data_IF_982972579270
#
_entry.id   IF_982972579270
#
_cell.length_a   1.000
_cell.length_b   1.000
_cell.length_c   1.000
_cell.angle_alpha   90.00
_cell.angle_beta   90.00
_cell.angle_gamma   90.00
#
_symmetry.space_group_name_H-M   'P 1'
#
loop_
_entity.id
_entity.type
_entity.pdbx_description
1 polymer ?
#
# COMPACT_ATOMS: atom_id res chain seq x y z
N UNK A 1 -3.68 -9.75 10.35
CA UNK A 1 -2.07 -9.38 11.01
C UNK A 1 -1.69 -8.30 11.91
N UNK A 2 -0.65 -9.12 12.54
CA UNK A 2 -0.84 -7.85 14.11
C UNK A 2 0.55 -7.64 14.64
N UNK A 3 0.65 -6.57 14.21
CA UNK A 3 2.80 -5.89 14.47
C UNK A 3 2.14 -5.43 16.19
N UNK A 4 3.59 -5.81 17.10
CA UNK A 4 3.70 -5.55 18.48
C UNK A 4 5.47 -5.30 18.70
N UNK A 5 5.38 -4.24 19.38
CA UNK A 5 6.61 -3.63 19.34
C UNK A 5 8.29 -3.70 18.72
N UNK A 6 7.37 -3.17 17.19
CA UNK A 6 8.12 -3.27 15.49
C UNK A 6 9.53 -2.68 16.27
N UNK A 7 10.78 -2.66 15.98
CA UNK A 7 11.67 -1.68 16.01
C UNK A 7 12.55 -1.93 14.84
N UNK A 8 13.44 -0.92 14.71
CA UNK A 8 13.93 -0.65 13.76
C UNK A 8 15.47 0.80 13.93
N UNK A 9 16.54 0.19 13.97
CA UNK A 9 17.50 1.30 14.33
C UNK A 9 18.12 1.04 12.98
N UNK A 10 18.88 2.99 12.04
CA UNK A 10 20.21 2.92 10.93
C UNK A 10 20.58 3.89 11.88
N UNK A 11 22.28 3.39 11.60
CA UNK A 11 23.49 3.76 12.10
C UNK A 11 23.15 4.68 13.40
N UNK A 12 23.02 3.82 14.18
CA UNK A 12 22.29 3.85 15.79
C UNK A 12 20.87 5.14 16.40
N UNK A 13 20.35 5.15 14.77
CA UNK A 13 19.23 6.07 15.52
C UNK A 13 18.05 5.19 15.25
N UNK A 14 17.02 5.41 16.15
CA UNK A 14 16.10 4.73 16.15
C UNK A 14 15.08 5.67 15.12
N UNK A 15 14.78 4.29 13.74
CA UNK A 15 13.34 5.28 13.23
C UNK A 15 12.47 4.60 13.07
N UNK A 16 11.92 2.88 13.54
CA UNK A 16 10.66 2.97 14.43
C UNK A 16 11.12 2.05 15.73
N UNK A 17 9.99 3.06 16.42
CA UNK A 17 10.56 2.56 18.08
C UNK A 17 8.75 2.00 18.68
N UNK A 18 9.32 1.13 18.73
CA UNK A 18 8.14 -0.31 19.47
C UNK A 18 6.52 0.15 19.18
N UNK A 19 6.79 0.38 17.58
CA UNK A 19 5.22 0.39 16.80
C UNK A 19 4.38 -0.97 16.77
N UNK A 20 3.18 -0.85 17.74
CA UNK A 20 2.37 -2.04 18.18
C UNK A 20 0.81 -1.37 17.44
N UNK A 21 0.37 -1.98 16.56
CA UNK A 21 -1.21 -2.09 16.02
C UNK A 21 -1.76 -3.37 14.92
N UNK A 22 -2.86 -3.52 14.81
CA UNK A 22 -3.37 -4.50 14.41
C UNK A 22 -4.24 -4.24 12.71
N UNK A 23 -4.19 -5.16 11.83
CA UNK A 23 -4.59 -4.62 10.44
C UNK A 23 -5.84 -5.56 10.45
N UNK A 24 -7.25 -5.24 10.51
CA UNK A 24 -8.11 -5.56 10.45
C UNK A 24 -8.25 -6.30 8.99
N UNK A 25 -9.06 -8.04 8.86
CA UNK A 25 -8.88 -7.62 7.20
C UNK A 25 -10.11 -7.16 6.54
N UNK A 26 -9.89 -7.13 5.13
CA UNK A 26 -10.83 -7.01 3.95
C UNK A 26 -11.40 -5.13 4.32
N UNK A 27 -10.33 -4.30 4.96
CA UNK A 27 -10.65 -3.05 5.13
C UNK A 27 -9.20 -2.15 4.48
N UNK A 28 -9.04 -0.81 4.56
CA UNK A 28 -8.26 0.06 3.56
C UNK A 28 -7.56 0.73 5.06
N UNK A 29 -6.25 0.35 5.05
CA UNK A 29 -5.85 1.19 6.17
C UNK A 29 -4.76 2.03 5.93
N UNK A 30 -4.40 3.25 5.91
CA UNK A 30 -3.75 4.30 5.69
C UNK A 30 -2.58 4.41 6.50
N UNK A 31 -1.62 4.10 6.53
CA UNK A 31 -0.27 5.14 7.42
C UNK A 31 -0.01 6.34 6.60
N UNK A 32 0.00 7.62 7.71
CA UNK A 32 -0.29 8.97 7.56
C UNK A 32 0.90 9.62 8.73
N UNK A 33 1.81 10.37 8.66
CA UNK A 33 2.56 11.27 9.04
C UNK A 33 3.71 11.84 8.33
N UNK A 34 4.23 12.61 8.93
CA UNK A 34 5.06 13.40 7.91
C UNK A 34 6.40 12.92 7.90
N UNK A 35 7.10 13.42 6.50
CA UNK A 35 8.51 12.67 5.98
C UNK A 35 9.33 12.13 7.34
N UNK A 36 10.18 11.62 7.01
CA UNK A 36 10.61 10.48 7.92
C UNK A 36 10.38 9.87 9.14
N UNK A 37 8.89 9.82 9.47
CA UNK A 37 8.25 9.35 10.60
C UNK A 37 7.97 7.83 10.48
N UNK A 38 9.13 7.47 9.76
CA UNK A 38 9.10 5.56 9.78
C UNK A 38 8.00 4.44 8.71
N UNK A 39 6.55 5.47 8.45
CA UNK A 39 6.11 5.09 7.81
C UNK A 39 6.36 3.46 6.51
N UNK A 40 7.28 3.98 5.78
CA UNK A 40 7.79 2.79 4.65
C UNK A 40 8.99 2.28 5.26
N UNK A 41 9.27 2.36 6.10
CA UNK A 41 10.01 1.14 7.44
C UNK A 41 9.19 0.51 7.25
N UNK A 42 8.15 0.67 8.60
CA UNK A 42 7.14 0.21 8.59
C UNK A 42 6.98 -0.87 7.94
N UNK A 43 6.12 -0.19 6.46
CA UNK A 43 5.62 -1.09 5.33
C UNK A 43 6.92 -1.85 5.24
N UNK A 44 8.02 -1.83 4.79
CA UNK A 44 9.27 -2.65 4.56
C UNK A 44 9.31 -3.88 5.84
N UNK A 45 8.92 -3.45 6.79
CA UNK A 45 9.25 -4.44 7.86
C UNK A 45 7.96 -5.27 7.82
N UNK A 46 6.60 -4.80 7.74
CA UNK A 46 5.60 -5.81 7.49
C UNK A 46 5.62 -6.19 6.26
N UNK A 47 6.18 -6.61 5.31
CA UNK A 47 6.29 -6.76 3.80
C UNK A 47 7.41 -7.76 3.70
N UNK A 48 8.67 -7.88 4.71
CA UNK A 48 9.77 -8.62 5.22
C UNK A 48 10.64 -8.02 4.14
N UNK A 49 10.67 -7.06 3.48
CA UNK A 49 11.69 -6.13 2.62
C UNK A 49 13.07 -5.84 3.13
N UNK A 50 12.65 -4.99 4.19
CA UNK A 50 13.33 -4.51 5.78
C UNK A 50 13.14 -5.73 7.07
N UNK A 51 14.07 -6.50 7.27
CA UNK A 51 14.74 -7.00 8.73
C UNK A 51 14.14 -5.72 9.54
N UNK A 52 13.60 -6.43 10.97
CA UNK A 52 12.98 -5.62 11.98
C UNK A 52 14.42 -5.99 13.37
N UNK A 53 14.58 -5.07 13.98
CA UNK A 53 15.78 -5.19 14.92
C UNK A 53 14.89 -5.80 16.22
N UNK A 54 13.56 -5.45 16.77
CA UNK A 54 13.09 -6.01 17.67
C UNK A 54 11.73 -6.18 17.10
N UNK A 55 10.63 -6.86 18.06
CA UNK A 55 9.41 -7.09 17.92
C UNK A 55 8.81 -8.31 16.99
N UNK A 56 7.79 -8.49 16.54
CA UNK A 56 6.98 -9.24 15.68
C UNK A 56 6.19 -9.16 15.05
N UNK A 57 6.35 -9.44 13.35
CA UNK A 57 5.45 -8.92 12.92
C UNK A 57 4.23 -10.54 12.60
N UNK A 58 2.80 -10.80 13.55
CA UNK A 58 2.41 -11.87 13.39
C UNK A 58 1.05 -12.19 12.27
N UNK A 59 1.71 -12.98 11.15
CA UNK A 59 0.93 -12.92 10.26
C UNK A 59 0.43 -14.22 10.10
N UNK A 60 -1.30 -14.19 10.12
CA UNK A 60 -1.91 -15.37 10.37
C UNK A 60 -1.32 -16.29 11.02
N UNK A 61 -1.29 -16.10 12.32
CA UNK A 61 -0.65 -17.21 13.55
C UNK A 61 0.72 -17.46 13.40
N UNK A 62 2.02 -17.04 12.35
CA UNK A 62 3.08 -17.38 12.60
C UNK A 62 4.00 -15.97 12.04
N UNK A 63 4.82 -15.97 12.63
CA UNK A 63 6.31 -14.92 12.69
C UNK A 63 6.17 -15.00 11.26
N UNK A 64 6.40 -13.62 10.32
CA UNK A 64 5.94 -13.39 9.22
C UNK A 64 8.06 -13.70 8.64
N UNK A 65 8.82 -13.88 9.74
CA UNK A 65 10.47 -14.15 9.24
C UNK A 65 10.45 -15.59 9.24
N UNK A 66 9.39 -16.61 9.15
CA UNK A 66 9.51 -18.04 9.71
C UNK A 66 9.12 -18.39 8.00
N UNK A 67 7.90 -17.67 7.33
CA UNK A 67 7.24 -18.23 6.37
C UNK A 67 8.42 -18.05 4.95
N UNK A 68 8.23 -19.39 4.43
CA UNK A 68 8.92 -19.46 3.17
C UNK A 68 8.65 -18.13 1.90
N UNK A 69 9.29 -18.03 1.59
CA UNK A 69 8.93 -16.27 0.76
C UNK A 69 7.95 -16.85 -0.66
N UNK A 70 7.89 -18.34 -1.55
CA UNK A 70 7.03 -18.59 -2.96
C UNK A 70 5.62 -18.40 -1.60
N UNK A 71 5.41 -19.30 -0.52
CA UNK A 71 4.09 -18.78 -0.06
C UNK A 71 3.74 -17.59 0.54
N UNK A 72 5.11 -16.62 1.09
CA UNK A 72 4.33 -15.63 2.04
C UNK A 72 3.93 -14.75 0.17
N UNK A 73 4.26 -15.20 -0.70
CA UNK A 73 4.14 -13.95 -1.87
C UNK A 73 2.89 -14.39 -2.63
N UNK A 74 2.01 -15.72 -2.32
CA UNK A 74 1.25 -15.67 -2.68
C UNK A 74 0.01 -15.55 -1.51
N UNK A 75 -0.24 -14.20 -0.47
CA UNK A 75 -0.65 -14.30 0.33
C UNK A 75 -0.49 -12.87 0.44
N UNK A 76 0.48 -12.10 0.44
CA UNK A 76 0.91 -10.81 0.62
C UNK A 76 1.81 -10.35 -0.92
N UNK A 77 1.07 -9.11 -1.33
CA UNK A 77 2.03 -8.03 -2.58
C UNK A 77 1.89 -6.99 -2.20
N UNK A 78 3.13 -6.67 -2.72
CA UNK A 78 3.84 -5.09 -2.02
C UNK A 78 3.89 -4.56 -3.87
N UNK A 79 3.62 -2.96 -4.06
CA UNK A 79 4.41 -2.25 -4.67
C UNK A 79 4.58 -0.94 -3.66
N UNK A 80 6.39 -0.84 -4.03
CA UNK A 80 7.05 -0.08 -3.83
C UNK A 80 7.15 1.28 -4.63
N UNK A 81 7.03 2.47 -3.38
CA UNK A 81 7.80 3.68 -4.49
C UNK A 81 8.50 4.04 -5.60
N UNK A 82 9.74 3.45 -5.00
CA UNK A 82 10.31 3.02 -6.34
C UNK A 82 10.40 1.79 -7.42
N UNK A 83 9.95 1.91 -8.63
CA UNK A 83 10.05 0.61 -9.49
C UNK A 83 10.40 0.92 -10.36
N UNK A 84 12.36 1.09 -10.65
CA UNK A 84 12.76 0.98 -11.46
C UNK A 84 12.86 -0.29 -12.42
N UNK A 85 12.29 -0.81 -13.11
CA UNK A 85 12.22 -1.22 -14.56
C UNK A 85 13.04 -1.62 -15.46
N UNK A 86 14.27 -1.82 -15.73
CA UNK A 86 15.23 -1.32 -16.56
C UNK A 86 14.93 -2.50 -17.72
N UNK A 87 13.81 -3.58 -17.31
CA UNK A 87 13.84 -4.22 -18.78
C UNK A 87 12.59 -3.86 -19.51
N UNK A 88 12.84 -3.79 -20.36
CA UNK A 88 12.06 -3.96 -22.21
C UNK A 88 10.88 -4.81 -22.04
N UNK A 89 9.61 -4.42 -21.54
CA UNK A 89 8.86 -5.41 -21.44
C UNK A 89 7.28 -4.39 -21.45
N UNK A 90 6.50 -5.25 -22.05
CA UNK A 90 5.38 -4.61 -22.37
C UNK A 90 4.55 -5.04 -21.11
N UNK A 91 3.17 -4.22 -20.82
CA UNK A 91 2.36 -3.93 -19.98
C UNK A 91 1.72 -5.82 -19.88
N UNK A 92 1.36 -6.41 -20.70
CA UNK A 92 1.02 -7.48 -20.43
C UNK A 92 2.29 -8.85 -20.16
N UNK A 93 3.36 -8.45 -20.53
CA UNK A 93 4.65 -9.10 -19.56
C UNK A 93 4.89 -8.66 -18.19
N UNK A 94 4.46 -7.35 -17.79
CA UNK A 94 4.47 -6.99 -17.09
C UNK A 94 3.87 -7.53 -15.90
N UNK A 95 2.13 -7.13 -16.46
CA UNK A 95 1.17 -8.15 -15.27
C UNK A 95 1.44 -9.54 -15.09
N UNK A 96 2.06 -10.19 -16.09
CA UNK A 96 2.36 -11.71 -15.94
C UNK A 96 3.65 -12.00 -15.00
N UNK A 97 4.34 -11.15 -14.81
CA UNK A 97 4.77 -11.65 -13.54
C UNK A 97 4.10 -11.60 -12.14
N UNK A 98 2.97 -10.73 -12.17
CA UNK A 98 2.64 -11.03 -10.86
C UNK A 98 2.31 -12.65 -10.58
N UNK A 99 2.10 -13.72 -11.72
CA UNK A 99 1.67 -15.16 -11.44
C UNK A 99 3.01 -15.92 -11.50
N UNK A 100 4.31 -15.13 -10.87
CA UNK A 100 5.62 -15.66 -10.65
C UNK A 100 5.66 -17.11 -9.17
N UNK A 101 5.11 -16.39 -8.33
CA UNK A 101 4.83 -17.40 -7.39
C UNK A 101 3.95 -18.47 -7.13
N UNK A 102 3.79 -18.36 -8.44
CA UNK A 102 2.39 -19.36 -8.85
C UNK A 102 3.38 -20.29 -9.66
N UNK A 103 3.40 -20.44 -11.05
CA UNK A 103 4.00 -20.99 -12.29
C UNK A 103 5.55 -20.43 -12.58
N UNK A 104 6.29 -19.84 -11.83
CA UNK A 104 7.38 -19.12 -12.53
C UNK A 104 7.73 -18.33 -13.84
N UNK A 105 8.36 -18.84 -14.36
CA UNK A 105 8.56 -18.73 -15.78
C UNK A 105 7.26 -19.67 -16.45
N UNK A 106 6.53 -20.50 -16.75
CA UNK A 106 5.71 -21.25 -17.17
C UNK A 106 4.44 -21.12 -16.91
N UNK A 107 3.66 -20.40 -17.64
CA UNK A 107 2.76 -19.44 -17.31
C UNK A 107 1.61 -20.94 -18.00
N UNK A 108 0.36 -21.27 -16.55
CA UNK A 108 -0.78 -22.18 -16.82
C UNK A 108 -1.86 -21.43 -17.97
N UNK A 109 -2.35 -22.17 -18.04
CA UNK A 109 -3.85 -21.82 -18.87
C UNK A 109 -5.00 -20.87 -17.81
N UNK A 110 -4.61 -21.39 -16.56
CA UNK A 110 -5.00 -20.35 -15.29
C UNK A 110 -4.65 -18.86 -15.47
N UNK A 111 -3.43 -18.98 -15.19
CA UNK A 111 -2.80 -17.62 -15.30
C UNK A 111 -2.93 -16.69 -16.36
N UNK A 112 -2.90 -17.12 -17.75
CA UNK A 112 -3.03 -16.53 -18.43
C UNK A 112 -4.80 -15.80 -17.96
N UNK A 113 -5.64 -16.65 -17.60
CA UNK A 113 -6.92 -15.75 -17.56
C UNK A 113 -7.00 -15.11 -16.47
N UNK A 114 -6.21 -15.34 -15.71
CA UNK A 114 -5.91 -13.75 -14.33
C UNK A 114 -5.49 -13.14 -14.86
N UNK A 115 -4.27 -12.97 -15.72
CA UNK A 115 -3.82 -11.84 -16.57
C UNK A 115 -4.60 -10.78 -17.04
N UNK A 116 -5.31 -11.67 -18.39
CA UNK A 116 -6.21 -10.64 -18.99
C UNK A 116 -7.27 -9.85 -17.89
N UNK A 117 -7.75 -10.75 -16.99
CA UNK A 117 -9.00 -10.20 -16.00
C UNK A 117 -7.99 -9.02 -15.26
N UNK A 118 -7.25 -9.31 -14.96
CA UNK A 118 -6.21 -8.07 -14.38
C UNK A 118 -6.16 -6.89 -15.31
N UNK A 119 -5.53 -7.37 -16.80
CA UNK A 119 -5.69 -6.33 -17.58
C UNK A 119 -6.62 -5.45 -17.82
N UNK A 120 -7.72 -6.51 -18.11
CA UNK A 120 -9.37 -5.58 -18.21
C UNK A 120 -9.70 -5.52 -16.96
N UNK A 121 -9.40 -5.17 -15.73
CA UNK A 121 -9.67 -4.27 -14.56
C UNK A 121 -9.02 -2.99 -14.52
N UNK A 122 -8.11 -2.88 -14.86
CA UNK A 122 -7.09 -1.87 -14.82
C UNK A 122 -7.51 -0.89 -16.20
N UNK A 123 -8.40 -1.66 -17.17
CA UNK A 123 -8.79 -1.08 -18.37
C UNK A 123 -7.70 -0.68 -18.98
N UNK A 124 -6.80 -1.67 -19.25
CA UNK A 124 -5.06 -1.86 -20.02
C UNK A 124 -5.33 -2.44 -21.68
N UNK A 125 -6.45 -3.26 -22.07
CA UNK A 125 -6.77 -3.87 -23.14
C UNK A 125 -5.91 -3.09 -24.23
N UNK A 126 -6.21 -2.04 -24.64
CA UNK A 126 -5.69 -1.14 -25.99
C UNK A 126 -3.80 -0.99 -25.85
N UNK A 127 -3.24 -0.79 -24.67
CA UNK A 127 -2.16 -1.11 -24.56
C UNK A 127 -1.27 -1.75 -23.68
N UNK A 128 -2.14 -2.88 -23.73
CA UNK A 128 -1.47 -4.17 -22.90
C UNK A 128 -0.16 -4.71 -24.09
N UNK A 129 0.30 -4.95 -25.42
CA UNK A 129 1.37 -5.31 -25.81
C UNK A 129 2.06 -3.64 -26.19
N UNK A 130 1.99 -2.28 -25.59
CA UNK A 130 3.35 -1.35 -25.80
C UNK A 130 3.77 -1.80 -24.30
N UNK A 131 5.44 -1.30 -24.94
CA UNK A 131 6.23 -1.48 -23.75
C UNK A 131 6.15 0.01 -22.72
N UNK A 132 6.14 -0.77 -21.47
CA UNK A 132 5.96 0.10 -20.29
C UNK A 132 6.64 1.56 -20.04
N UNK A 133 8.28 1.65 -21.12
CA UNK A 133 8.83 2.88 -21.15
C UNK A 133 8.04 3.79 -21.90
N UNK A 134 6.98 3.44 -22.82
CA UNK A 134 6.26 4.30 -23.86
C UNK A 134 5.11 4.78 -23.27
N UNK A 135 5.18 4.40 -21.86
CA UNK A 135 3.37 4.54 -21.09
C UNK A 135 3.53 6.33 -20.69
N UNK A 136 2.26 6.81 -20.27
CA UNK A 136 2.30 7.83 -19.39
C UNK A 136 2.65 7.14 -18.09
N UNK A 137 2.80 8.70 -17.40
CA UNK A 137 3.11 8.17 -15.63
C UNK A 137 2.05 7.55 -15.26
N UNK A 138 0.85 7.62 -15.11
CA UNK A 138 -0.62 7.41 -14.95
C UNK A 138 -1.01 5.66 -15.89
N UNK A 139 -1.04 5.71 -16.52
CA UNK A 139 -0.71 4.03 -17.52
C UNK A 139 0.41 2.81 -17.18
N UNK A 140 1.57 3.72 -16.56
CA UNK A 140 2.54 3.07 -16.74
C UNK A 140 2.22 2.36 -14.70
N UNK A 141 1.60 3.13 -13.87
CA UNK A 141 0.77 2.97 -12.45
C UNK A 141 -0.01 2.26 -12.66
N UNK A 142 -1.25 2.19 -13.32
CA UNK A 142 -2.45 1.02 -13.85
C UNK A 142 -1.82 -0.60 -14.53
N UNK A 143 -0.66 -0.31 -14.73
CA UNK A 143 0.40 -1.58 -15.10
C UNK A 143 0.68 -2.26 -14.38
N UNK A 144 1.59 -1.67 -13.06
CA UNK A 144 2.09 -1.84 -11.93
C UNK A 144 0.89 -2.44 -11.05
N UNK A 145 -0.69 -1.87 -10.90
CA UNK A 145 -1.24 -2.23 -10.21
C UNK A 145 -2.41 -3.40 -10.50
N UNK A 146 -2.27 -4.15 -11.60
CA UNK A 146 -2.81 -4.97 -12.94
C UNK A 146 -1.68 -5.96 -12.26
N UNK A 147 -0.64 -5.48 -12.12
CA UNK A 147 0.62 -6.75 -12.01
C UNK A 147 0.24 -7.39 -10.47
N UNK A 148 -0.14 -6.41 -9.01
CA UNK A 148 -0.94 -6.77 -8.23
C UNK A 148 -1.65 -7.69 -7.86
N UNK A 149 -2.82 -7.23 -8.82
CA UNK A 149 -4.04 -7.90 -8.84
C UNK A 149 -3.90 -8.98 -9.65
N UNK A 150 -2.88 -9.58 -10.91
CA UNK A 150 -2.38 -10.81 -10.72
C UNK A 150 -1.72 -11.55 -10.08
N UNK A 151 -1.53 -10.47 -9.05
CA UNK A 151 -0.68 -11.50 -7.88
C UNK A 151 -1.71 -12.58 -7.00
N UNK A 152 -2.97 -12.27 -7.02
CA UNK A 152 -4.01 -12.69 -6.22
C UNK A 152 -4.27 -13.27 -4.64
N UNK A 153 -3.41 -12.07 -4.65
CA UNK A 153 -3.16 -12.13 -2.55
C UNK A 153 -4.21 -11.30 -1.86
N UNK A 154 -4.19 -11.79 -0.56
CA UNK A 154 -5.44 -11.76 0.14
C UNK A 154 -4.78 -10.30 0.77
N UNK A 155 -3.57 -9.81 1.31
CA UNK A 155 -2.95 -8.41 1.33
C UNK A 155 -2.05 -7.89 0.18
N UNK A 156 -2.41 -6.56 -0.07
CA UNK A 156 -1.86 -5.46 -1.09
C UNK A 156 -1.49 -4.49 0.06
N UNK A 157 0.20 -3.93 -0.14
CA UNK A 157 0.89 -3.17 0.55
C UNK A 157 1.22 -2.15 -1.06
N UNK A 158 1.03 -0.80 -0.52
CA UNK A 158 0.99 0.49 -1.64
C UNK A 158 1.84 1.63 -0.87
N UNK A 159 3.17 1.46 -1.34
CA UNK A 159 3.92 2.63 -0.68
C UNK A 159 4.01 3.87 -1.65
N UNK A 160 3.34 5.13 -1.56
CA UNK A 160 2.89 6.09 -2.20
C UNK A 160 2.42 6.08 -3.44
N UNK A 161 1.37 5.29 -3.48
CA UNK A 161 0.88 4.87 -4.95
C UNK A 161 0.33 5.80 -5.86
N UNK A 162 0.32 6.72 -4.90
CA UNK A 162 -0.70 8.35 -5.16
C UNK A 162 0.45 9.10 -6.32
N UNK A 163 1.91 9.14 -5.76
CA UNK A 163 2.80 9.89 -6.09
C UNK A 163 3.31 10.48 -7.61
N UNK A 164 4.23 11.35 -7.71
CA UNK A 164 3.99 11.78 -9.03
C UNK A 164 2.87 11.68 -9.82
N UNK A 165 1.28 11.67 -9.81
CA UNK A 165 0.01 11.72 -10.39
C UNK A 165 -0.52 12.97 -9.87
N UNK A 166 -1.28 13.32 -11.05
CA UNK A 166 -2.02 14.63 -11.29
C UNK A 166 -3.49 14.15 -10.74
N UNK A 167 -3.99 15.12 -9.71
CA UNK A 167 -5.46 15.29 -9.34
C UNK A 167 -6.55 14.20 -10.10
N UNK A 168 -6.45 14.21 -11.29
CA UNK A 168 -7.23 13.42 -11.88
C UNK A 168 -6.80 11.59 -11.79
N UNK A 169 -5.63 11.26 -12.15
CA UNK A 169 -5.23 10.08 -11.70
C UNK A 169 -4.59 9.25 -10.72
N UNK A 170 -4.93 10.46 -9.94
CA UNK A 170 -4.39 9.98 -7.97
C UNK A 170 -6.11 9.74 -7.45
N UNK A 171 -6.76 10.24 -8.20
CA UNK A 171 -8.23 10.12 -7.74
C UNK A 171 -9.03 9.08 -8.31
N UNK A 172 -8.56 8.63 -9.69
CA UNK A 172 -9.29 7.43 -9.66
C UNK A 172 -7.94 6.33 -9.09
N UNK A 173 -6.82 6.25 -8.89
CA UNK A 173 -5.85 5.19 -8.10
C UNK A 173 -6.57 5.05 -6.86
N UNK A 174 -7.14 6.03 -6.08
CA UNK A 174 -7.56 5.61 -4.76
C UNK A 174 -8.81 5.28 -4.98
N UNK A 175 -10.14 5.23 -6.25
CA UNK A 175 -11.27 4.61 -6.36
C UNK A 175 -10.92 3.17 -6.74
N UNK A 176 -9.59 2.50 -7.72
CA UNK A 176 -8.88 1.26 -7.52
C UNK A 176 -9.15 0.62 -6.61
N UNK A 177 -7.82 1.40 -5.42
CA UNK A 177 -7.57 0.84 -4.26
C UNK A 177 -9.11 0.25 -3.49
N UNK A 178 -9.86 1.57 -3.18
CA UNK A 178 -11.43 1.39 -2.60
C UNK A 178 -12.04 -0.07 -3.27
N UNK A 179 -11.75 -0.12 -4.59
CA UNK A 179 -12.72 -1.36 -5.23
C UNK A 179 -11.62 -2.59 -5.01
N UNK A 180 -10.18 -2.70 -4.83
CA UNK A 180 -9.68 -3.65 -4.53
C UNK A 180 -9.88 -4.48 -2.74
N UNK A 181 -10.95 -3.33 -1.59
CA UNK A 181 -11.36 -3.94 -0.58
C UNK A 181 -12.70 -4.65 -0.88
N UNK A 182 -13.40 -3.62 -1.85
CA UNK A 182 -15.05 -3.47 -1.75
C UNK A 182 -15.52 -4.54 -2.48
N UNK A 183 -14.83 -4.66 -3.65
CA UNK A 183 -15.61 -5.66 -4.79
C UNK A 183 -14.63 -7.18 -4.82
N UNK A 184 -12.89 -7.40 -4.45
CA UNK A 184 -12.53 -8.29 -4.54
C UNK A 184 -11.83 -8.86 -2.96
N UNK A 185 -12.35 -8.53 -1.94
CA UNK A 185 -12.10 -8.40 -0.34
C UNK A 185 -10.47 -8.25 0.43
N UNK A 186 -9.90 -7.15 -0.61
CA UNK A 186 -8.50 -7.22 -0.45
C UNK A 186 -8.43 -6.47 1.04
N UNK A 187 -7.49 -6.94 1.35
CA UNK A 187 -7.04 -5.77 2.77
C UNK A 187 -6.13 -5.04 1.90
N UNK A 188 -5.83 -3.51 2.07
CA UNK A 188 -5.13 -3.22 1.26
C UNK A 188 -4.27 -1.79 2.92
N UNK A 189 -3.47 -2.00 2.84
CA UNK A 189 -2.60 -0.98 3.57
C UNK A 189 -1.71 -0.23 2.55
N UNK A 190 -1.84 1.30 2.97
CA UNK A 190 -1.12 2.31 2.19
C UNK A 190 -0.14 3.30 2.51
N UNK A 191 1.23 3.88 2.18
CA UNK A 191 1.46 5.18 2.80
C UNK A 191 0.67 5.77 1.56
N UNK A 192 0.65 7.12 2.08
CA UNK A 192 -0.25 8.19 1.69
C UNK A 192 0.69 9.47 2.94
N UNK A 193 0.70 10.61 1.52
CA UNK A 193 1.35 11.83 2.15
C UNK A 193 -0.14 12.60 2.23
N UNK A 194 -1.43 12.71 1.13
CA UNK A 194 -2.82 13.59 0.83
C UNK A 194 -3.26 12.78 2.17
N UNK A 195 -3.53 13.40 3.52
CA UNK A 195 -3.98 13.34 4.86
C UNK A 195 -6.19 13.28 4.39
N UNK A 196 -6.49 13.72 2.97
CA UNK A 196 -8.03 13.50 2.81
C UNK A 196 -8.20 12.80 1.66
N UNK A 197 -7.21 12.21 0.72
CA UNK A 197 -7.09 10.65 0.74
C UNK A 197 -7.05 9.39 1.67
N UNK A 198 -6.32 9.68 2.97
CA UNK A 198 -6.82 9.19 3.62
C UNK A 198 -8.11 8.95 4.43
N UNK A 199 -8.53 10.28 4.81
CA UNK A 199 -9.81 10.29 5.00
C UNK A 199 -10.71 9.84 3.95
N UNK A 200 -10.59 10.13 2.86
CA UNK A 200 -12.05 9.69 2.27
C UNK A 200 -11.78 8.14 1.43
N UNK A 201 -10.90 7.48 1.52
CA UNK A 201 -11.04 5.74 1.00
C UNK A 201 -10.18 4.83 2.14
N UNK A 202 -10.46 5.01 3.42
CA UNK A 202 -9.78 4.16 4.32
C UNK A 202 -10.70 3.91 5.53
N UNK A 203 -10.47 2.90 5.98
CA UNK A 203 -11.31 2.62 6.67
C UNK A 203 -10.88 2.86 8.45
N UNK A 204 -9.75 2.48 8.37
CA UNK A 204 -8.45 3.29 9.30
C UNK A 204 -7.58 3.60 9.24
N UNK A 205 -7.05 4.73 10.08
CA UNK A 205 -5.73 4.88 9.91
C UNK A 205 -5.31 5.11 11.06
N UNK A 206 -3.62 4.63 10.59
CA UNK A 206 -2.30 4.51 11.73
C UNK A 206 -1.33 5.93 11.21
N UNK A 207 -1.57 6.93 12.09
CA UNK A 207 -0.32 8.21 12.25
C UNK A 207 0.33 8.15 12.82
N UNK A 208 1.53 8.94 12.25
CA UNK A 208 2.60 8.10 12.62
C UNK A 208 3.55 9.66 13.25
N UNK A 209 4.15 9.79 14.09
CA UNK A 209 4.67 10.92 14.30
C UNK A 209 6.33 10.28 15.61
N UNK A 210 7.57 11.02 14.24
CA UNK A 210 8.84 10.85 15.39
C UNK A 210 9.31 8.92 15.64
N UNK A 211 8.82 8.43 14.70
CA UNK A 211 9.03 6.75 14.33
C UNK A 211 8.49 6.40 15.55
N UNK A 212 7.32 6.62 16.51
CA UNK A 212 5.78 5.77 16.64
C UNK A 212 4.41 6.54 16.20
N UNK A 213 3.39 5.39 16.75
CA UNK A 213 2.44 5.54 16.43
C UNK A 213 1.61 6.95 17.20
N UNK A 214 1.51 8.02 16.68
CA UNK A 214 0.69 8.64 17.59
C UNK A 214 -1.01 8.68 18.04
N UNK A 215 -1.40 7.70 16.91
CA UNK A 215 -2.86 7.79 16.84
C UNK A 215 -2.87 6.59 15.69
N UNK A 216 -3.44 5.52 16.01
CA UNK A 216 -4.23 4.46 15.27
C UNK A 216 -5.76 4.16 15.78
N UNK A 217 -6.81 4.76 14.63
CA UNK A 217 -8.24 4.48 14.71
C UNK A 217 -8.76 4.60 13.69
N UNK A 218 -10.34 4.35 13.66
CA UNK A 218 -10.87 4.54 12.26
C UNK A 218 -10.57 5.76 11.61
N UNK A 219 -11.12 6.53 10.52
CA UNK A 219 -11.07 7.61 10.05
C UNK A 219 -11.60 8.85 11.46
N UNK A 220 -12.64 8.57 11.76
CA UNK A 220 -13.38 9.47 12.63
C UNK A 220 -12.36 10.06 13.94
N UNK A 221 -11.88 8.82 14.49
CA UNK A 221 -11.00 8.63 15.93
C UNK A 221 -9.84 9.68 16.02
N UNK A 222 -9.15 9.25 14.24
CA UNK A 222 -7.77 9.87 13.68
C UNK A 222 -8.21 11.57 13.39
N UNK A 223 -8.82 11.69 12.47
CA UNK A 223 -9.22 12.69 11.89
C UNK A 223 -9.68 14.10 12.64
N UNK A 224 -9.17 14.32 13.82
CA UNK A 224 -9.28 15.27 14.72
C UNK A 224 -8.27 16.13 14.33
N UNK A 225 -9.26 18.22 14.41
CA UNK A 225 -8.33 18.43 14.78
C UNK A 225 -6.87 19.02 15.97
N UNK A 226 -6.86 17.93 16.95
CA UNK A 226 -5.82 18.01 18.39
C UNK A 226 -4.99 16.82 17.13
N UNK A 227 -5.50 16.27 16.40
CA UNK A 227 -4.44 14.51 16.90
C UNK A 227 -3.29 15.45 15.19
N UNK A 228 -4.29 15.85 14.12
CA UNK A 228 -3.38 16.61 12.88
C UNK A 228 -2.57 17.93 13.32
N UNK A 229 -3.05 18.62 14.18
CA UNK A 229 -2.03 19.79 14.97
C UNK A 229 -0.81 19.12 15.85
N UNK A 230 -1.15 18.31 16.14
CA UNK A 230 0.47 17.69 17.31
C UNK A 230 1.10 16.55 16.39
N UNK A 231 0.35 15.88 15.25
CA UNK A 231 1.48 15.25 14.62
C UNK A 231 2.08 16.40 13.45
N UNK A 232 1.54 16.88 13.04
CA UNK A 232 2.09 17.71 11.75
C UNK A 232 2.78 19.06 12.43
N UNK A 233 2.14 19.87 13.57
CA UNK A 233 2.86 21.11 13.98
C UNK A 233 2.67 22.06 13.06
N UNK A 234 1.19 21.55 13.05
CA UNK A 234 0.30 22.74 11.87
C UNK A 234 -0.90 23.12 12.03
N UNK A 235 -1.42 23.87 12.16
CA UNK A 235 -2.92 24.18 12.44
C UNK A 235 -3.94 23.97 11.63
N UNK A 236 -4.93 22.73 12.28
CA UNK A 236 -5.83 22.08 10.99
C UNK A 236 -6.82 22.81 11.46
N UNK A 237 -8.15 22.94 10.61
CA UNK A 237 -9.61 22.93 10.26
C UNK A 237 -10.28 22.01 10.03
N UNK A 238 -11.48 21.04 10.68
CA UNK A 238 -11.77 19.69 10.06
C UNK A 238 -13.41 20.31 9.77
N UNK A 239 -13.82 20.10 8.70
CA UNK A 239 -14.89 19.88 8.02
C UNK A 239 -15.51 18.65 7.65
N UNK A 240 -17.08 18.52 7.84
CA UNK A 240 -17.58 17.35 7.65
C UNK A 240 -18.28 17.62 5.98
N UNK A 241 -17.41 16.87 5.23
CA UNK A 241 -18.11 17.02 3.91
C UNK A 241 -19.36 15.63 3.15
N UNK A 242 -20.04 15.17 3.55
CA UNK A 242 -20.64 14.07 2.38
C UNK A 242 -21.13 13.14 3.65
N UNK A 243 -20.89 13.32 5.16
CA UNK A 243 -20.13 12.57 6.30
C UNK A 243 -18.61 11.92 6.39
N UNK A 244 -17.89 12.36 5.38
CA UNK A 244 -16.57 12.11 5.66
C UNK A 244 -15.34 13.84 5.89
N UNK A 245 -14.87 13.49 7.04
CA UNK A 245 -13.84 14.65 7.10
C UNK A 245 -12.90 15.03 6.44
N UNK A 246 -13.07 16.42 6.03
CA UNK A 246 -12.08 16.76 5.18
C UNK A 246 -10.65 17.79 5.91
N UNK A 247 -9.51 17.61 6.00
CA UNK A 247 -8.86 18.68 6.77
C UNK A 247 -8.23 19.57 5.54
N UNK A 248 -8.40 20.63 6.63
CA UNK A 248 -7.85 22.42 5.64
C UNK A 248 -6.74 23.15 6.97
N UNK A 249 -5.62 23.16 5.71
CA UNK A 249 -4.48 23.46 6.61
C UNK A 249 -3.68 24.46 5.60
N UNK A 250 -3.63 25.96 6.45
CA UNK A 250 -2.44 26.81 5.96
C UNK A 250 -1.17 27.35 7.01
#
# INVERSE_FOLDING_TARGET
MRIQELTKHYDGKRVVDEVSFSIPKGKVISLIGPNGAGKSTVMGMISRLIAHDSGLVDFEGKDIRKWKSKELSKRLAILTQSNHIQMKLTVRELVAFGRFPYSGSRLTPEDREIIERAISYMELEEIQDRFIDELSGGQRQRALIAMVIAQDTEYVLLDEPTNNLDIYHATNMMKIVRRLCDELGKTVILVLHEINYAAFYSDYICAFKDGRIAKFGTVEEVMTKENLSEIYRVDFEILNIAGKPLSIYY
#
